data_IF_729279173371
#
_entry.id   IF_729279173371
#
_cell.length_a   1.000
_cell.length_b   1.000
_cell.length_c   1.000
_cell.angle_alpha   90.00
_cell.angle_beta   90.00
_cell.angle_gamma   90.00
#
_symmetry.space_group_name_H-M   'P 1'
#
loop_
_entity.id
_entity.type
_entity.pdbx_description
1 polymer ?
#
# COMPACT_ATOMS: atom_id res chain seq x y z
N UNK A 1 4.11 3.29 3.74
CA UNK A 1 4.30 1.76 3.89
C UNK A 1 5.64 1.44 3.32
N UNK A 2 6.52 1.02 3.15
CA UNK A 2 7.75 0.01 2.70
C UNK A 2 7.77 -1.31 2.90
N UNK A 3 7.87 -2.40 2.17
CA UNK A 3 8.74 -3.55 2.06
C UNK A 3 9.56 -3.70 1.61
N UNK A 4 10.83 -3.59 2.15
CA UNK A 4 12.05 -3.58 1.76
C UNK A 4 12.38 -4.92 1.02
N UNK A 5 13.71 -4.67 -0.23
CA UNK A 5 14.51 -6.09 -0.91
C UNK A 5 15.13 -5.47 -2.27
N UNK A 6 14.73 -6.56 -3.23
CA UNK A 6 15.46 -6.34 -4.17
C UNK A 6 14.39 -5.40 -5.13
N UNK A 7 13.30 -6.19 -4.76
CA UNK A 7 11.60 -5.71 -5.33
C UNK A 7 11.07 -5.07 -4.21
N UNK A 8 11.29 -3.87 -4.14
CA UNK A 8 10.67 -2.96 -2.43
C UNK A 8 9.42 -2.97 -2.99
N UNK A 9 8.16 -2.98 -1.96
CA UNK A 9 6.64 -2.48 -2.25
C UNK A 9 6.54 -1.25 -1.49
N UNK A 10 5.69 -0.27 -2.13
CA UNK A 10 5.28 0.82 -1.48
C UNK A 10 3.84 0.98 -1.60
N UNK A 11 3.13 1.30 -0.24
CA UNK A 11 1.95 1.46 0.04
C UNK A 11 1.49 3.23 0.65
N UNK A 12 0.68 3.94 0.26
CA UNK A 12 0.47 4.76 1.10
C UNK A 12 -0.91 4.62 1.73
N UNK A 13 -1.44 4.44 3.52
CA UNK A 13 -2.13 4.41 4.14
C UNK A 13 -2.40 5.67 4.84
N UNK A 14 -3.66 5.90 4.46
CA UNK A 14 -4.83 7.20 5.08
C UNK A 14 -6.11 7.00 6.06
N UNK A 15 -5.47 6.73 7.38
CA UNK A 15 -6.68 6.17 8.56
C UNK A 15 -7.12 7.33 8.77
N UNK A 16 -8.49 7.79 8.79
CA UNK A 16 -9.33 8.77 8.58
C UNK A 16 -9.94 8.60 9.54
N UNK A 17 -10.43 9.06 11.11
CA UNK A 17 -11.12 9.19 12.01
C UNK A 17 -12.01 9.74 11.67
N UNK A 18 -12.49 11.03 11.56
CA UNK A 18 -13.33 12.24 10.97
C UNK A 18 -14.38 11.24 9.64
N UNK A 19 -13.80 10.52 8.85
CA UNK A 19 -14.51 10.44 7.97
C UNK A 19 -14.95 8.80 7.52
N UNK A 20 -14.61 8.05 9.16
CA UNK A 20 -14.25 6.86 9.63
C UNK A 20 -14.30 5.54 8.19
N UNK A 21 -12.31 6.07 7.67
CA UNK A 21 -12.18 5.16 6.48
C UNK A 21 -10.68 4.90 6.41
N UNK A 22 -10.44 4.10 5.81
CA UNK A 22 -8.83 3.62 5.77
C UNK A 22 -8.52 3.26 3.95
N UNK A 23 -7.82 4.35 3.26
CA UNK A 23 -7.34 4.50 2.13
C UNK A 23 -6.17 4.15 1.62
N UNK A 24 -6.10 2.81 1.32
CA UNK A 24 -4.98 2.77 1.03
C UNK A 24 -4.64 2.44 -0.77
N UNK A 25 -3.42 3.53 -0.61
CA UNK A 25 -3.14 3.72 -2.57
C UNK A 25 -1.39 2.70 -2.41
N UNK A 26 -1.61 1.97 -3.26
CA UNK A 26 -0.42 1.19 -3.83
C UNK A 26 0.56 1.63 -4.75
N UNK A 27 1.14 1.91 -4.44
CA UNK A 27 2.82 2.94 -5.18
C UNK A 27 3.99 1.96 -6.21
N UNK A 28 3.60 1.87 -8.01
CA UNK A 28 4.43 1.63 -8.13
C UNK A 28 5.78 1.70 -8.16
N UNK A 29 6.51 0.97 -8.05
CA UNK A 29 8.00 0.98 -7.85
C UNK A 29 8.68 1.32 -8.79
N UNK A 30 8.03 1.65 -9.97
CA UNK A 30 8.93 2.27 -11.51
C UNK A 30 8.25 4.01 -11.31
N UNK A 31 7.88 4.55 -10.37
CA UNK A 31 7.20 5.67 -9.94
C UNK A 31 8.38 6.71 -10.16
N UNK A 32 8.62 7.89 -11.27
CA UNK A 32 9.33 8.75 -11.38
C UNK A 32 9.40 9.49 -10.42
N UNK A 33 10.57 9.56 -9.50
CA UNK A 33 10.78 10.71 -8.71
C UNK A 33 11.69 11.76 -8.43
N UNK A 34 11.98 12.95 -8.15
CA UNK A 34 12.90 13.54 -8.01
C UNK A 34 13.68 13.19 -6.84
N UNK A 35 15.20 13.31 -7.30
CA UNK A 35 16.59 12.70 -6.88
C UNK A 35 17.77 13.25 -6.89
N UNK A 36 17.74 14.29 -6.11
CA UNK A 36 19.37 15.06 -6.80
C UNK A 36 18.73 16.31 -7.52
N UNK A 37 19.36 16.13 -8.60
CA UNK A 37 18.94 16.90 -9.87
C UNK A 37 18.49 16.55 -10.97
N UNK A 38 18.70 14.86 -10.64
CA UNK A 38 17.88 14.23 -11.77
C UNK A 38 16.24 13.66 -11.60
N UNK A 39 16.23 12.78 -12.27
CA UNK A 39 14.57 11.99 -12.56
C UNK A 39 15.09 10.78 -12.30
N UNK A 40 14.59 9.96 -11.12
CA UNK A 40 14.67 8.30 -10.68
C UNK A 40 13.35 7.21 -10.55
N UNK A 41 13.81 6.22 -10.42
CA UNK A 41 12.29 5.58 -9.98
C UNK A 41 12.34 5.34 -8.16
N UNK A 42 11.34 5.09 -8.15
CA UNK A 42 10.80 5.23 -6.34
C UNK A 42 11.82 3.99 -6.13
N UNK A 43 11.86 2.75 -6.57
CA UNK A 43 12.55 1.76 -6.36
C UNK A 43 14.36 2.09 -6.20
N UNK A 44 14.43 2.73 -7.21
CA UNK A 44 16.09 3.28 -7.25
C UNK A 44 16.43 4.38 -6.22
N UNK A 45 15.67 5.08 -5.83
CA UNK A 45 15.25 6.53 -4.52
C UNK A 45 15.25 6.08 -3.06
N UNK A 46 14.77 4.82 -3.60
CA UNK A 46 15.28 3.61 -1.94
C UNK A 46 16.06 3.03 -1.83
N UNK A 47 16.90 1.84 -2.86
CA UNK A 47 17.91 1.78 -2.75
C UNK A 47 19.04 2.65 -2.66
N UNK A 48 19.13 3.65 -3.36
CA UNK A 48 20.48 4.94 -2.76
C UNK A 48 20.29 5.47 -2.04
N UNK A 49 18.83 5.90 -1.14
CA UNK A 49 18.97 7.02 0.13
C UNK A 49 17.88 6.47 1.03
N UNK A 50 17.24 5.33 1.15
CA UNK A 50 16.38 4.73 2.02
C UNK A 50 15.02 5.54 2.12
N UNK A 51 14.20 5.03 2.76
CA UNK A 51 12.82 5.44 3.32
C UNK A 51 12.26 6.78 3.37
N UNK A 52 13.35 7.66 4.45
CA UNK A 52 12.98 9.06 4.44
C UNK A 52 13.26 9.55 3.14
N UNK A 53 14.12 9.49 2.53
CA UNK A 53 13.95 9.93 1.01
C UNK A 53 12.81 10.03 0.16
N UNK A 54 12.83 8.74 0.10
CA UNK A 54 11.33 8.42 -0.66
C UNK A 54 10.63 9.03 0.04
N UNK A 55 10.06 9.05 1.01
CA UNK A 55 8.60 9.81 1.52
C UNK A 55 8.75 11.15 0.95
N UNK A 56 9.99 11.70 1.08
CA UNK A 56 10.56 13.42 0.94
C UNK A 56 10.01 13.61 -0.83
N UNK A 57 10.75 12.40 -1.56
CA UNK A 57 10.15 12.64 -2.71
C UNK A 57 8.94 12.14 -3.47
N UNK A 58 8.35 11.04 -2.52
CA UNK A 58 6.51 10.89 -2.89
C UNK A 58 5.78 12.30 -2.41
N UNK A 59 6.04 13.33 -0.87
CA UNK A 59 5.59 14.17 -0.73
C UNK A 59 5.46 15.89 -1.58
N UNK A 60 6.65 15.32 -2.29
CA UNK A 60 6.88 16.14 -3.52
C UNK A 60 5.63 16.26 -4.79
N UNK A 61 5.69 14.86 -5.29
CA UNK A 61 5.04 14.21 -6.51
C UNK A 61 3.49 14.22 -6.39
N UNK A 62 3.50 14.12 -5.13
CA UNK A 62 1.86 13.75 -4.81
C UNK A 62 1.26 14.47 -4.02
N UNK A 63 1.80 15.59 -3.42
CA UNK A 63 1.93 16.79 -2.20
C UNK A 63 0.98 16.28 -1.03
N UNK A 64 1.75 15.42 -0.31
CA UNK A 64 1.45 14.74 0.64
C UNK A 64 1.24 15.75 1.83
N UNK A 65 0.41 15.36 2.88
CA UNK A 65 0.45 16.23 3.99
C UNK A 65 1.75 16.16 4.97
N UNK A 66 2.81 17.59 5.27
CA UNK A 66 3.32 17.65 5.93
C UNK A 66 3.62 16.39 7.05
N UNK A 67 2.76 16.41 8.27
CA UNK A 67 2.62 15.01 8.91
C UNK A 67 2.82 13.73 8.56
N UNK A 68 3.45 13.49 7.28
CA UNK A 68 3.13 12.09 7.02
C UNK A 68 4.36 11.44 7.34
N UNK A 69 4.49 10.25 8.11
CA UNK A 69 5.44 9.33 8.42
C UNK A 69 5.67 8.39 7.03
N UNK A 70 7.15 7.67 7.65
CA UNK A 70 7.27 6.63 6.92
C UNK A 70 7.37 5.44 8.00
N UNK A 71 7.28 4.15 7.68
CA UNK A 71 7.43 2.63 8.34
C UNK A 71 7.60 1.90 6.87
N UNK A 72 9.03 1.26 7.21
CA UNK A 72 10.02 0.45 5.91
C UNK A 72 10.22 -0.79 6.99
N UNK A 73 9.43 -2.38 6.65
CA UNK A 73 9.75 -3.24 6.83
C UNK A 73 10.78 -4.10 5.76
N UNK A 74 12.10 -5.30 6.88
CA UNK A 74 11.98 -6.13 5.62
C UNK A 74 10.81 -6.93 5.72
N UNK A 75 11.38 -7.93 4.87
CA UNK A 75 10.29 -9.11 4.51
C UNK A 75 9.97 -9.94 5.77
N UNK A 76 11.10 -10.27 6.74
CA UNK A 76 11.15 -11.27 7.99
C UNK A 76 10.42 -10.40 9.02
N UNK A 77 11.10 -9.09 8.99
CA UNK A 77 9.83 -8.45 10.09
C UNK A 77 8.14 -8.14 9.67
N UNK A 78 7.94 -8.03 8.50
CA UNK A 78 6.54 -8.39 8.10
C UNK A 78 6.16 -9.67 8.42
N UNK A 79 6.10 -10.22 7.92
CA UNK A 79 6.07 -12.09 8.26
C UNK A 79 5.99 -12.03 10.01
N UNK A 80 6.46 -12.07 10.66
CA UNK A 80 6.85 -11.98 12.12
C UNK A 80 5.44 -10.93 12.86
N UNK A 81 5.21 -10.02 12.04
CA UNK A 81 4.34 -9.11 12.34
C UNK A 81 2.72 -9.30 12.27
N UNK A 82 2.88 -10.07 10.97
CA UNK A 82 1.76 -10.67 10.04
C UNK A 82 1.22 -11.84 10.47
N UNK A 83 2.55 -12.55 11.35
CA UNK A 83 1.96 -13.90 11.73
C UNK A 83 1.09 -14.28 12.67
N UNK A 84 0.83 -12.90 13.54
CA UNK A 84 -0.55 -12.52 14.75
C UNK A 84 -1.53 -12.92 14.21
N UNK A 85 -1.75 -12.32 12.85
CA UNK A 85 -3.32 -12.07 12.35
C UNK A 85 -3.58 -13.21 11.28
N UNK A 86 -2.23 -14.05 11.01
CA UNK A 86 -3.14 -15.39 9.94
C UNK A 86 -2.81 -15.12 8.66
N UNK A 87 -3.07 -16.15 7.43
CA UNK A 87 -3.43 -16.42 6.48
C UNK A 87 -4.26 -15.09 5.70
N UNK A 88 -4.04 -13.97 4.92
CA UNK A 88 -5.13 -12.63 4.74
C UNK A 88 -5.80 -13.89 3.43
N UNK A 89 -7.47 -13.72 3.37
CA UNK A 89 -8.25 -14.29 2.23
C UNK A 89 -8.35 -13.16 1.00
N UNK A 90 -7.83 -13.30 0.27
CA UNK A 90 -7.44 -12.34 -0.79
C UNK A 90 -7.96 -12.92 -2.05
N UNK A 91 -8.72 -12.11 -2.88
CA UNK A 91 -8.81 -12.04 -3.88
C UNK A 91 -8.21 -11.60 -5.08
N UNK A 92 -7.68 -11.99 -6.90
CA UNK A 92 -7.21 -10.65 -7.17
C UNK A 92 -7.67 -10.37 -9.06
N UNK A 93 -9.10 -10.56 -8.62
CA UNK A 93 -10.03 -10.21 -9.87
C UNK A 93 -9.88 -9.51 -10.76
N UNK A 94 -9.76 -8.36 -10.08
CA UNK A 94 -9.41 -6.82 -10.32
C UNK A 94 -8.71 -6.56 -11.12
N UNK A 95 -7.56 -7.14 -10.31
CA UNK A 95 -5.90 -6.86 -10.18
C UNK A 95 -5.24 -7.68 -11.72
N UNK A 96 -5.61 -9.20 -11.99
CA UNK A 96 -5.34 -10.14 -12.56
C UNK A 96 -6.16 -11.01 -13.20
N UNK A 97 -5.58 -11.56 -14.36
CA UNK A 97 -6.65 -12.37 -15.33
C UNK A 97 -6.20 -13.68 -14.78
N UNK A 98 -6.67 -14.76 -15.28
CA UNK A 98 -6.82 -16.04 -14.64
C UNK A 98 -5.58 -17.06 -15.22
N UNK A 99 -5.37 -16.65 -16.31
CA UNK A 99 -4.57 -16.97 -16.72
C UNK A 99 -3.20 -16.43 -16.33
N UNK A 100 -2.79 -15.14 -16.22
CA UNK A 100 -1.83 -14.70 -15.26
C UNK A 100 -1.86 -15.62 -13.98
N UNK A 101 -2.59 -15.33 -13.18
CA UNK A 101 -2.69 -16.03 -11.80
C UNK A 101 -2.02 -17.53 -11.73
N UNK A 102 -2.81 -18.50 -13.00
CA UNK A 102 -2.27 -19.58 -13.07
C UNK A 102 -1.04 -19.71 -13.32
N UNK A 103 0.29 -18.58 -14.03
CA UNK A 103 1.80 -19.33 -14.22
C UNK A 103 2.00 -18.68 -12.82
N UNK A 104 1.67 -18.45 -11.69
CA UNK A 104 2.51 -18.46 -10.31
C UNK A 104 1.66 -19.53 -9.73
N UNK A 105 0.89 -20.21 -10.07
CA UNK A 105 -0.01 -21.25 -9.15
C UNK A 105 -0.71 -20.91 -8.57
N UNK A 106 -1.50 -19.88 -8.81
CA UNK A 106 -2.81 -19.05 -7.93
C UNK A 106 -3.81 -18.90 -9.06
N UNK A 107 -5.04 -18.97 -8.50
CA UNK A 107 -6.20 -18.58 -9.07
C UNK A 107 -7.23 -17.58 -8.83
N UNK A 108 -8.46 -17.08 -9.40
CA UNK A 108 -9.26 -16.09 -9.11
C UNK A 108 -10.09 -16.18 -8.21
N UNK A 109 -10.07 -17.60 -7.26
CA UNK A 109 -11.26 -17.70 -6.22
C UNK A 109 -10.07 -17.30 -5.26
N UNK A 110 -11.27 -16.60 -4.02
CA UNK A 110 -10.63 -16.22 -2.73
C UNK A 110 -9.47 -17.60 -2.16
N UNK A 111 -8.46 -16.86 -1.97
CA UNK A 111 -7.28 -18.00 -1.08
C UNK A 111 -6.49 -17.26 -0.38
N UNK A 112 -6.67 -18.12 0.83
CA UNK A 112 -5.92 -17.86 2.33
C UNK A 112 -4.47 -17.80 1.57
N UNK A 113 -3.32 -16.66 2.20
CA UNK A 113 -2.11 -16.17 1.94
C UNK A 113 -1.50 -15.80 2.58
N UNK A 114 -0.33 -16.39 3.06
CA UNK A 114 0.32 -15.65 4.27
C UNK A 114 1.10 -14.52 4.05
N UNK A 115 1.79 -13.62 4.96
CA UNK A 115 2.43 -12.48 4.34
C UNK A 115 3.75 -12.79 3.38
N UNK A 116 4.40 -13.89 4.04
CA UNK A 116 5.39 -14.14 3.12
C UNK A 116 5.45 -14.70 1.77
N UNK A 117 4.33 -15.99 1.37
CA UNK A 117 3.58 -15.74 -0.28
C UNK A 117 3.12 -14.71 -0.04
N UNK A 118 2.56 -13.79 -0.18
CA UNK A 118 1.90 -12.53 -0.48
C UNK A 118 3.48 -11.41 -1.19
N UNK A 119 4.14 -11.42 -0.29
CA UNK A 119 5.35 -10.71 -0.62
C UNK A 119 6.48 -11.26 -1.96
N UNK A 120 6.40 -12.88 -1.63
CA UNK A 120 7.00 -13.62 -3.07
C UNK A 120 6.47 -13.39 -3.91
N UNK A 121 5.09 -13.52 -4.40
CA UNK A 121 4.41 -13.41 -5.21
C UNK A 121 4.28 -11.85 -5.67
N UNK A 122 4.27 -10.93 -5.28
CA UNK A 122 4.07 -9.38 -5.42
C UNK A 122 5.40 -9.05 -5.45
N UNK A 123 6.93 -9.63 -5.32
CA UNK A 123 8.20 -9.71 -5.98
C UNK A 123 7.97 -10.43 -7.47
N UNK A 124 7.70 -11.47 -7.28
CA UNK A 124 7.92 -12.35 -9.05
C UNK A 124 6.81 -11.00 -9.96
N UNK A 125 5.98 -10.78 -9.10
CA UNK A 125 4.84 -10.08 -10.39
C UNK A 125 5.62 -8.75 -10.65
N UNK A 126 6.15 -8.07 -9.81
CA UNK A 126 7.22 -7.23 -10.06
C UNK A 126 8.31 -7.26 -10.90
N UNK A 127 9.09 -8.46 -10.83
CA UNK A 127 10.15 -8.78 -11.46
C UNK A 127 9.42 -9.31 -13.14
N UNK A 128 8.81 -9.59 -13.31
CA UNK A 128 7.91 -10.17 -14.46
C UNK A 128 7.79 -8.60 -15.84
N UNK A 129 8.55 -8.66 -16.36
CA UNK A 129 8.02 -7.37 -17.50
C UNK A 129 7.43 -7.59 -18.52
N UNK A 130 6.66 -8.45 -18.67
CA UNK A 130 5.07 -8.69 -19.04
C UNK A 130 4.35 -7.67 -17.94
N UNK A 131 4.10 -7.86 -16.90
CA UNK A 131 3.56 -6.83 -15.98
C UNK A 131 3.99 -5.58 -15.95
N UNK A 132 2.56 -4.95 -16.74
CA UNK A 132 2.70 -3.05 -15.89
C UNK A 132 2.73 -3.16 -14.56
N UNK A 133 3.93 -1.95 -14.19
CA UNK A 133 3.84 -1.30 -12.61
C UNK A 133 2.70 -1.53 -12.07
N UNK A 134 1.23 -0.86 -12.79
CA UNK A 134 0.27 -0.65 -12.10
C UNK A 134 -0.73 -1.94 -11.62
N UNK A 135 -0.35 -2.83 -12.85
CA UNK A 135 -0.98 -4.21 -12.07
C UNK A 135 -0.27 -4.93 -11.38
N UNK A 136 0.91 -4.80 -10.89
CA UNK A 136 1.66 -5.40 -9.87
C UNK A 136 1.14 -4.31 -8.51
N UNK A 137 0.71 -3.10 -8.65
CA UNK A 137 0.22 -2.33 -7.80
C UNK A 137 -0.92 -2.44 -7.54
N UNK A 138 -2.08 -2.74 -8.14
CA UNK A 138 -3.25 -3.24 -7.89
C UNK A 138 -2.92 -4.61 -7.15
N UNK A 139 -2.42 -6.15 -7.49
CA UNK A 139 -2.14 -6.65 -6.80
C UNK A 139 -2.27 -6.12 -5.41
N UNK A 140 -0.70 -6.00 -5.27
CA UNK A 140 -0.52 -5.17 -3.63
C UNK A 140 -1.64 -4.27 -3.00
N UNK A 141 -2.36 -3.52 -3.80
CA UNK A 141 -3.56 -3.30 -3.05
C UNK A 141 -4.66 -3.95 -2.58
N UNK A 142 -5.09 -5.33 -3.67
CA UNK A 142 -5.83 -6.00 -2.98
C UNK A 142 -5.47 -6.71 -1.96
N UNK A 143 -4.21 -7.09 -1.47
CA UNK A 143 -3.63 -8.16 -0.80
C UNK A 143 -3.76 -6.94 0.51
N UNK A 144 -3.29 -5.41 0.75
CA UNK A 144 -3.92 -4.63 1.85
C UNK A 144 -4.68 -4.15 1.97
N UNK A 145 -5.66 -4.56 0.92
CA UNK A 145 -7.43 -4.20 1.46
C UNK A 145 -8.02 -5.50 1.84
N UNK A 146 -7.70 -6.54 1.82
CA UNK A 146 -7.81 -7.78 2.28
C UNK A 146 -6.91 -7.99 3.78
N UNK A 147 -6.40 -7.30 4.12
CA UNK A 147 -5.90 -7.34 5.50
C UNK A 147 -6.27 -6.54 6.34
N UNK A 148 -6.62 -5.57 6.01
CA UNK A 148 -7.42 -3.91 6.67
C UNK A 148 -9.41 -4.89 6.65
N UNK A 149 -9.53 -5.36 5.80
CA UNK A 149 -11.43 -5.91 6.04
C UNK A 149 -11.24 -6.78 7.34
N UNK A 150 -9.83 -7.76 6.95
CA UNK A 150 -10.19 -8.97 7.82
C UNK A 150 -10.14 -9.00 9.11
N UNK A 151 -8.41 -8.00 9.58
CA UNK A 151 -8.32 -7.78 10.73
C UNK A 151 -8.42 -6.59 11.45
N UNK A 152 -8.97 -5.73 10.92
CA UNK A 152 -9.19 -4.31 11.41
C UNK A 152 -9.38 -4.05 12.73
N UNK A 153 -10.34 -4.96 13.64
CA UNK A 153 -10.76 -5.46 15.08
C UNK A 153 -10.18 -5.99 15.72
N UNK A 154 -8.95 -6.17 15.18
CA UNK A 154 -7.90 -6.91 16.09
C UNK A 154 -6.38 -5.81 15.63
N UNK A 155 -6.58 -4.86 15.21
CA UNK A 155 -5.43 -3.72 15.09
C UNK A 155 -4.79 -3.09 16.01
N UNK A 156 -5.53 -2.06 16.91
CA UNK A 156 -5.65 -1.48 17.84
C UNK A 156 -4.78 -2.34 18.70
N UNK A 157 -5.49 -3.71 18.74
CA UNK A 157 -4.84 -4.34 20.47
C UNK A 157 -3.50 -4.83 20.07
N UNK A 158 -3.04 -4.93 18.86
CA UNK A 158 -1.59 -5.70 18.26
C UNK A 158 -0.67 -5.08 17.40
N UNK A 159 -1.32 -3.99 16.56
CA UNK A 159 -0.23 -3.71 15.57
C UNK A 159 0.49 -2.32 16.46
N UNK A 160 0.45 -1.69 17.22
CA UNK A 160 0.90 -0.56 17.74
C UNK A 160 2.37 -1.24 18.83
N UNK A 161 1.91 -2.54 19.45
CA UNK A 161 2.77 -3.35 20.57
C UNK A 161 3.97 -3.91 19.53
N UNK A 162 2.78 -4.01 18.30
CA UNK A 162 3.77 -5.08 17.59
C UNK A 162 5.46 -3.88 16.45
N UNK A 163 4.96 -3.36 16.29
CA UNK A 163 5.69 -2.44 15.85
C UNK A 163 6.77 -1.61 16.62
N UNK A 164 6.31 -1.34 18.46
CA UNK A 164 6.84 -0.88 19.10
C UNK A 164 8.38 -2.04 19.48
N UNK A 165 7.80 -3.35 19.84
CA UNK A 165 8.60 -4.67 20.06
C UNK A 165 9.56 -4.68 18.81
N UNK A 166 8.98 -4.49 17.94
CA UNK A 166 9.76 -4.74 16.99
C UNK A 166 10.43 -3.74 16.30
N UNK A 167 10.91 -1.87 16.63
CA UNK A 167 11.05 -0.83 16.41
C UNK A 167 12.87 -0.72 16.15
N UNK A 168 13.55 -1.46 16.73
CA UNK A 168 15.16 -1.97 16.75
C UNK A 168 15.13 -2.01 14.83
N UNK A 169 14.13 -2.96 14.14
CA UNK A 169 14.30 -3.53 13.02
C UNK A 169 13.73 -3.24 12.21
N UNK A 170 12.85 -1.96 12.59
CA UNK A 170 12.53 -1.22 11.30
C UNK A 170 13.06 0.55 10.84
N UNK A 171 12.85 0.76 9.63
CA UNK A 171 13.56 2.03 9.48
C UNK A 171 12.13 2.95 9.46
N UNK A 172 11.88 3.94 10.59
CA UNK A 172 10.17 4.87 10.18
C UNK A 172 11.24 5.97 11.30
N UNK A 173 10.07 6.73 11.52
CA UNK A 173 10.62 8.43 11.66
C UNK A 173 9.03 8.42 13.13
N UNK A 174 8.42 7.39 13.08
CA UNK A 174 7.13 7.69 14.09
C UNK A 174 7.83 7.68 15.43
N UNK A 175 7.26 7.92 16.34
CA UNK A 175 7.75 8.69 17.66
C UNK A 175 6.90 8.12 18.38
N UNK A 176 7.25 7.87 20.00
CA UNK A 176 6.27 7.41 20.85
C UNK A 176 4.64 7.50 20.77
N UNK A 177 4.54 9.34 20.28
CA UNK A 177 2.99 9.75 20.57
C UNK A 177 2.36 9.42 19.19
N UNK A 178 3.24 9.00 17.86
CA UNK A 178 2.53 8.49 16.69
C UNK A 178 2.05 7.63 17.08
N UNK A 179 2.82 6.38 17.49
CA UNK A 179 2.19 5.38 18.26
C UNK A 179 1.01 5.05 18.90
N UNK A 180 0.97 6.02 20.23
CA UNK A 180 -0.45 6.35 20.85
C UNK A 180 -1.52 6.75 20.17
N UNK A 181 -1.57 7.97 19.09
CA UNK A 181 -2.33 8.06 18.08
C UNK A 181 -2.53 6.93 17.18
N UNK A 182 -1.92 6.29 16.69
CA UNK A 182 -2.06 5.39 15.82
C UNK A 182 -3.40 3.94 16.40
N UNK A 183 -2.90 4.03 18.00
CA UNK A 183 -3.51 3.00 18.22
C UNK A 183 -5.34 3.37 18.80
N UNK A 184 -5.29 4.91 18.99
CA UNK A 184 -6.44 5.48 19.62
C UNK A 184 -7.38 5.52 18.30
N UNK A 185 -6.40 6.04 17.09
CA UNK A 185 -6.91 5.91 15.46
C UNK A 185 -7.95 4.69 15.33
N UNK A 186 -7.25 3.47 15.23
CA UNK A 186 -7.67 2.20 14.96
C UNK A 186 -8.83 1.63 16.32
N UNK A 187 -8.13 1.82 17.29
CA UNK A 187 -9.53 1.96 17.97
C UNK A 187 -11.03 2.68 17.70
N UNK A 188 -11.03 3.61 17.24
CA UNK A 188 -12.13 4.32 16.41
C UNK A 188 -12.48 3.93 15.21
N UNK A 189 -11.66 3.55 14.55
CA UNK A 189 -12.21 3.27 12.84
C UNK A 189 -12.20 1.49 13.12
N UNK A 190 -12.16 0.55 14.12
CA UNK A 190 -12.35 -0.76 14.25
C UNK A 190 -13.57 -0.55 15.40
N UNK A 191 -13.60 0.30 16.43
CA UNK A 191 -15.28 0.42 16.76
C UNK A 191 -16.57 1.06 16.20
N UNK A 192 -16.28 2.02 15.18
CA UNK A 192 -17.16 2.48 14.27
C UNK A 192 -16.87 0.87 12.75
N UNK A 193 -16.44 0.49 12.87
CA UNK A 193 -16.29 -0.88 11.07
C UNK A 193 -16.12 0.21 9.88
N UNK A 194 -15.27 0.65 10.24
CA UNK A 194 -14.95 1.67 9.08
C UNK A 194 -14.94 1.35 7.68
N UNK A 195 -14.93 1.84 7.09
CA UNK A 195 -14.87 1.51 5.62
C UNK A 195 -13.33 1.83 5.06
N UNK A 196 -13.25 0.25 4.47
CA UNK A 196 -11.81 0.13 3.73
C UNK A 196 -11.57 0.01 2.33
N UNK A 197 -10.72 1.01 1.54
CA UNK A 197 -10.96 0.88 0.02
C UNK A 197 -9.47 0.79 -0.28
N UNK A 198 -9.09 0.07 -1.19
CA UNK A 198 -7.56 0.48 -1.60
C UNK A 198 -7.87 0.26 -3.21
N UNK A 199 -6.52 1.13 -3.82
CA UNK A 199 -6.23 0.69 -5.33
C UNK A 199 -4.84 0.96 -5.35
N UNK A 200 -4.12 0.81 -6.95
CA UNK A 200 -3.33 1.24 -7.41
C UNK A 200 -3.19 2.84 -7.24
N UNK A 201 -1.72 3.15 -7.16
CA UNK A 201 -2.06 5.10 -7.49
C UNK A 201 -2.22 4.98 -9.13
N UNK A 202 -3.19 5.97 -9.69
CA UNK A 202 -3.27 6.59 -10.85
C UNK A 202 -2.34 7.16 -11.43
N UNK A 203 -1.68 6.34 -12.65
CA UNK A 203 -0.67 7.23 -13.41
C UNK A 203 -0.76 7.00 -14.92
N UNK A 204 0.56 7.41 -15.79
CA UNK A 204 0.93 6.97 -16.93
C UNK A 204 2.02 5.91 -17.09
N UNK A 205 1.76 4.86 -17.43
CA UNK A 205 2.90 4.13 -17.79
C UNK A 205 3.59 4.30 -19.17
N UNK A 206 4.76 4.51 -19.04
CA UNK A 206 5.56 4.45 -20.54
C UNK A 206 6.47 3.04 -20.81
N UNK A 207 5.65 2.40 -21.67
CA UNK A 207 6.78 1.09 -21.62
C UNK A 207 8.08 1.49 -22.23
N UNK A 208 8.55 2.10 -23.08
CA UNK A 208 9.67 2.29 -24.20
C UNK A 208 10.55 3.25 -23.18
N UNK A 209 10.15 3.39 -22.05
CA UNK A 209 11.57 4.58 -21.39
C UNK A 209 11.40 4.01 -19.76
N UNK A 210 10.14 2.63 -19.25
CA UNK A 210 10.19 2.16 -18.35
C UNK A 210 9.72 3.29 -17.15
N UNK A 211 9.28 4.33 -17.45
CA UNK A 211 8.86 5.34 -16.51
C UNK A 211 7.49 5.15 -16.30
N UNK A 212 6.85 5.49 -15.32
CA UNK A 212 5.44 5.65 -14.33
C UNK A 212 5.38 7.00 -13.93
N UNK A 213 4.68 7.56 -14.36
CA UNK A 213 4.20 9.56 -13.90
C UNK A 213 2.72 9.70 -13.70
N UNK A 214 3.09 10.50 -12.33
CA UNK A 214 1.43 11.17 -12.13
C UNK A 214 1.52 12.39 -12.79
N UNK A 215 0.24 12.17 -13.38
CA UNK A 215 -0.35 13.67 -14.30
C UNK A 215 -1.37 14.61 -13.18
N UNK A 216 -2.08 15.71 -13.42
CA UNK A 216 -2.59 16.29 -12.54
C UNK A 216 -4.31 15.86 -12.67
N UNK A 217 -4.35 14.47 -13.86
CA UNK A 217 -5.81 13.95 -13.53
C UNK A 217 -5.36 12.85 -12.74
N UNK A 218 -4.40 12.13 -12.54
CA UNK A 218 -3.95 11.30 -11.61
C UNK A 218 -4.29 12.14 -10.27
N UNK A 219 -3.53 13.18 -9.92
CA UNK A 219 -3.50 13.82 -8.23
C UNK A 219 -4.70 14.14 -8.48
N UNK A 220 -5.61 14.57 -9.51
CA UNK A 220 -7.70 14.53 -8.90
C UNK A 220 -8.42 13.60 -8.20
N UNK A 221 -7.94 12.42 -9.43
CA UNK A 221 -8.39 11.61 -8.95
C UNK A 221 -7.52 10.57 -7.68
N UNK A 222 -6.49 11.17 -7.10
CA UNK A 222 -6.51 10.72 -6.13
C UNK A 222 -6.46 11.54 -4.91
N UNK A 223 -6.67 12.99 -5.12
CA UNK A 223 -7.33 13.46 -3.82
C UNK A 223 -8.99 13.53 -3.84
N UNK A 224 -9.25 12.91 -5.06
CA UNK A 224 -10.83 12.33 -4.53
C UNK A 224 -10.92 11.09 -4.19
N UNK A 225 -10.19 9.94 -4.02
CA UNK A 225 -10.34 9.00 -3.30
C UNK A 225 -9.70 9.14 -2.02
N UNK A 226 -9.00 10.35 -1.80
CA UNK A 226 -9.07 10.33 -0.40
C UNK A 226 -9.89 11.23 0.07
N UNK A 227 -10.58 11.82 -0.19
CA UNK A 227 -11.87 13.16 0.04
C UNK A 227 -12.73 12.26 0.27
N UNK A 228 -12.92 11.34 -0.16
CA UNK A 228 -14.47 10.63 -0.71
C UNK A 228 -14.67 9.39 0.24
N UNK A 229 -15.69 9.22 1.02
CA UNK A 229 -15.68 8.02 1.76
C UNK A 229 -16.16 7.53 0.68
N UNK A 230 -15.52 5.67 0.73
CA UNK A 230 -15.79 4.47 0.27
C UNK A 230 -17.23 3.99 0.08
N UNK A 231 -17.94 4.27 1.39
CA UNK A 231 -19.49 4.05 1.14
C UNK A 231 -20.43 4.87 0.42
N UNK A 232 -19.14 6.30 0.29
CA UNK A 232 -20.37 7.11 -0.30
C UNK A 232 -20.29 7.00 -1.92
N UNK A 233 -18.95 6.59 -2.54
CA UNK A 233 -18.62 6.12 -3.69
C UNK A 233 -19.19 4.74 -4.46
N UNK A 234 -19.58 4.00 -3.34
CA UNK A 234 -20.58 2.66 -3.73
C UNK A 234 -21.90 3.42 -3.82
N UNK A 235 -22.40 3.58 -3.07
CA UNK A 235 -24.13 4.13 -3.28
C UNK A 235 -24.11 4.83 -4.64
N UNK A 236 -23.05 5.68 -5.32
CA UNK A 236 -22.96 6.42 -6.65
C UNK A 236 -22.91 5.56 -7.57
N UNK A 237 -22.49 4.21 -7.68
CA UNK A 237 -22.13 3.44 -8.24
C UNK A 237 -23.38 3.00 -9.08
N UNK A 238 -24.42 2.71 -7.82
CA UNK A 238 -25.59 1.72 -7.53
C UNK A 238 -27.20 3.26 -8.45
N UNK A 239 -26.69 3.99 -8.83
CA UNK A 239 -27.64 5.01 -9.22
C UNK A 239 -27.38 6.19 -10.48
N UNK A 240 -26.80 5.03 -11.42
CA UNK A 240 -26.92 5.43 -12.58
C UNK A 240 -27.69 4.49 -13.50
N UNK A 241 -29.02 4.70 -13.55
CA UNK A 241 -29.92 4.06 -14.68
C UNK A 241 -29.34 3.61 -15.86
#
# INVERSE_FOLDING_TARGET
LCVSGEQPGFVLAYLNASQNCVHLLSVPAALTVPFAEEETSLARCYAAAGPARCREALAQVLALPEGTRYLAFSPDVLERIASRYGPVRVGFTGALTEEELARYGRSRAVQGISAGDAHEFLCQLQADEAFSPVRTAAARAAVWDAFFRQDLDLLPATLPDALRASSSALLTDLTALDYDALERTLEFLANNSAAVAAQALPGQWNAASGTYTVTDVSRAAMQTFFNVSPTEAQASSFSEP
#
